data_IF_737672993849
#
_entry.id   IF_737672993849
#
_cell.length_a   1.000
_cell.length_b   1.000
_cell.length_c   1.000
_cell.angle_alpha   90.00
_cell.angle_beta   90.00
_cell.angle_gamma   90.00
#
_symmetry.space_group_name_H-M   'P 1'
#
loop_
_entity.id
_entity.type
_entity.pdbx_description
1 polymer ?
#
# COMPACT_ATOMS: atom_id res chain seq x y z
N UNK A 1 23.92 7.99 -22.70
CA UNK A 1 23.24 9.74 -22.19
C UNK A 1 22.20 9.49 -21.09
N UNK A 2 21.98 9.76 -20.25
CA UNK A 2 20.87 8.92 -19.18
C UNK A 2 20.05 10.55 -19.62
N UNK A 3 18.93 10.65 -19.75
CA UNK A 3 18.10 11.80 -20.13
C UNK A 3 17.38 12.30 -18.86
N UNK A 4 17.43 13.63 -18.46
CA UNK A 4 16.68 14.37 -17.16
C UNK A 4 16.10 13.37 -15.99
N UNK A 5 14.56 12.70 -17.20
CA UNK A 5 13.56 12.17 -16.83
C UNK A 5 14.06 10.61 -16.24
N UNK A 6 15.29 10.02 -16.35
CA UNK A 6 15.89 9.08 -16.00
C UNK A 6 16.73 9.37 -14.57
N UNK A 7 17.62 10.00 -14.47
CA UNK A 7 17.65 10.69 -13.08
C UNK A 7 16.90 10.60 -12.18
N UNK A 8 16.17 11.52 -12.42
CA UNK A 8 14.82 12.27 -11.57
C UNK A 8 13.98 10.79 -10.83
N UNK A 9 14.18 9.67 -11.60
CA UNK A 9 13.07 8.74 -11.53
C UNK A 9 14.09 7.28 -10.72
N UNK A 10 15.32 7.58 -11.00
CA UNK A 10 16.72 6.76 -10.59
C UNK A 10 16.33 7.33 -8.95
N UNK A 11 16.62 8.36 -8.74
CA UNK A 11 16.52 9.42 -7.46
C UNK A 11 15.14 9.20 -6.80
N UNK A 12 14.67 9.04 -7.21
CA UNK A 12 13.25 8.67 -6.41
C UNK A 12 13.20 7.33 -6.11
N UNK A 13 13.50 6.25 -7.13
CA UNK A 13 13.78 4.67 -6.36
C UNK A 13 14.50 4.87 -5.49
N UNK A 14 15.61 5.23 -5.46
CA UNK A 14 16.98 5.55 -4.51
C UNK A 14 16.13 5.64 -2.92
N UNK A 15 15.18 6.74 -2.78
CA UNK A 15 14.46 6.99 -1.95
C UNK A 15 13.27 6.18 -1.27
N UNK A 16 12.96 5.79 -1.94
CA UNK A 16 11.81 4.63 -1.74
C UNK A 16 12.24 3.36 -1.45
N UNK A 17 13.04 2.98 -2.33
CA UNK A 17 13.36 1.47 -2.15
C UNK A 17 14.66 0.91 -1.12
N UNK A 18 14.49 0.66 0.32
CA UNK A 18 15.54 -0.17 0.66
C UNK A 18 15.53 -1.67 0.28
N UNK A 19 16.40 -2.42 0.11
CA UNK A 19 16.47 -3.51 -0.60
C UNK A 19 16.55 -4.89 0.71
N UNK A 20 15.68 -5.91 0.71
CA UNK A 20 15.28 -6.55 1.63
C UNK A 20 16.79 -7.17 1.75
N UNK A 21 17.08 -7.13 3.28
CA UNK A 21 18.08 -8.07 3.94
C UNK A 21 17.27 -9.59 3.65
N UNK A 22 18.30 -10.42 2.76
CA UNK A 22 17.94 -11.40 2.63
C UNK A 22 19.19 -12.63 2.22
N UNK A 23 20.51 -12.38 2.77
CA UNK A 23 21.40 -12.93 3.35
C UNK A 23 21.14 -14.57 3.71
N UNK A 24 20.34 -14.63 4.55
CA UNK A 24 20.05 -16.17 5.55
C UNK A 24 19.21 -16.74 4.21
N UNK A 25 18.21 -16.48 3.30
CA UNK A 25 17.87 -16.95 2.43
C UNK A 25 18.36 -17.52 1.31
N UNK A 26 19.59 -15.93 0.79
CA UNK A 26 20.34 -16.68 -0.32
C UNK A 26 21.74 -17.86 0.07
N UNK A 27 21.71 -17.79 1.23
CA UNK A 27 22.63 -19.12 1.99
C UNK A 27 21.86 -20.51 1.55
N UNK A 28 20.72 -20.23 1.88
CA UNK A 28 20.10 -21.67 2.14
C UNK A 28 19.72 -22.03 0.52
N UNK A 29 18.96 -20.85 0.18
CA UNK A 29 19.20 -20.88 -2.01
C UNK A 29 20.14 -22.32 -2.18
N UNK A 30 21.40 -21.54 -2.28
CA UNK A 30 23.00 -22.13 -2.40
C UNK A 30 23.35 -23.64 -1.71
N UNK A 31 22.92 -23.79 -0.48
CA UNK A 31 23.09 -24.70 0.66
C UNK A 31 22.02 -26.19 -0.64
N UNK A 32 20.99 -25.94 -0.71
CA UNK A 32 19.96 -26.70 -1.22
C UNK A 32 20.45 -27.05 -2.27
N UNK A 33 21.25 -26.10 -3.39
CA UNK A 33 21.17 -26.36 -4.89
C UNK A 33 22.22 -27.61 -4.76
N UNK A 34 23.51 -27.19 -3.70
CA UNK A 34 24.61 -27.96 -3.59
C UNK A 34 24.23 -29.46 -3.39
N UNK A 35 23.16 -29.49 -2.14
CA UNK A 35 22.70 -30.77 -1.64
C UNK A 35 21.73 -31.26 -3.35
N UNK A 36 21.02 -30.58 -3.90
CA UNK A 36 20.38 -31.41 -4.83
C UNK A 36 21.12 -31.87 -5.75
N UNK A 37 22.46 -31.30 -6.35
CA UNK A 37 23.43 -31.72 -7.08
C UNK A 37 24.03 -33.15 -6.58
N UNK A 38 23.56 -33.08 -5.48
CA UNK A 38 24.82 -34.07 -4.75
C UNK A 38 23.34 -35.48 -4.91
N UNK A 39 22.08 -35.31 -4.95
CA UNK A 39 21.16 -36.58 -4.86
C UNK A 39 20.51 -36.37 -6.24
N UNK A 40 20.57 -36.17 -7.07
CA UNK A 40 19.82 -36.21 -8.25
C UNK A 40 20.34 -36.69 -9.80
N UNK A 41 19.91 -37.41 -10.55
CA UNK A 41 20.43 -37.35 -11.90
C UNK A 41 20.24 -36.00 -12.83
N UNK A 42 20.83 -36.06 -14.11
CA UNK A 42 20.72 -34.66 -14.64
C UNK A 42 19.49 -34.55 -15.22
N UNK A 43 18.70 -35.95 -15.91
CA UNK A 43 17.20 -34.88 -16.25
C UNK A 43 16.43 -34.84 -14.82
N UNK A 44 16.23 -34.92 -13.75
CA UNK A 44 15.45 -34.92 -12.61
C UNK A 44 16.06 -33.73 -12.32
N UNK A 45 17.40 -32.72 -12.26
CA UNK A 45 17.54 -31.98 -11.71
C UNK A 45 17.50 -31.18 -13.01
N UNK A 46 17.56 -31.71 -14.18
CA UNK A 46 16.69 -30.44 -15.46
C UNK A 46 14.70 -29.99 -14.91
N UNK A 47 14.13 -30.87 -14.38
CA UNK A 47 12.80 -31.05 -14.25
C UNK A 47 12.33 -30.04 -13.02
N UNK A 48 13.57 -30.34 -12.00
CA UNK A 48 13.31 -29.41 -10.46
C UNK A 48 13.40 -27.93 -10.83
N UNK A 49 14.61 -27.86 -11.64
CA UNK A 49 14.89 -26.50 -12.22
C UNK A 49 14.14 -25.50 -12.85
N UNK A 50 13.30 -26.18 -13.81
CA UNK A 50 12.07 -25.66 -14.80
C UNK A 50 11.01 -25.48 -13.43
N UNK A 51 10.42 -26.25 -12.84
CA UNK A 51 9.34 -26.28 -11.57
C UNK A 51 9.95 -25.10 -10.84
N UNK A 52 11.34 -24.33 -10.54
CA UNK A 52 11.39 -23.32 -9.70
C UNK A 52 11.28 -22.25 -10.71
N UNK A 53 11.80 -22.01 -12.18
CA UNK A 53 12.53 -21.30 -12.38
C UNK A 53 10.42 -20.79 -13.21
N UNK A 54 9.73 -22.03 -13.10
CA UNK A 54 8.07 -21.45 -13.44
C UNK A 54 7.25 -21.14 -12.12
N UNK A 55 7.58 -21.66 -11.58
CA UNK A 55 7.25 -21.04 -9.56
C UNK A 55 7.62 -19.40 -9.41
N UNK A 56 9.00 -18.92 -9.53
CA UNK A 56 9.51 -17.68 -9.32
C UNK A 56 8.68 -16.53 -10.31
N UNK A 57 8.15 -17.15 -11.99
CA UNK A 57 7.96 -16.50 -12.92
C UNK A 57 6.54 -15.63 -12.11
N UNK A 58 5.72 -17.40 -12.08
CA UNK A 58 3.93 -17.04 -11.15
C UNK A 58 4.36 -15.83 -10.18
N UNK A 59 5.25 -16.35 -8.99
CA UNK A 59 5.14 -15.21 -7.93
C UNK A 59 5.34 -13.90 -8.20
N UNK A 60 6.64 -13.83 -9.45
CA UNK A 60 6.87 -12.36 -10.14
C UNK A 60 5.99 -11.18 -10.57
N UNK A 61 4.86 -12.54 -11.37
CA UNK A 61 3.68 -11.68 -11.83
C UNK A 61 2.08 -11.63 -11.07
N UNK A 62 2.36 -12.56 -10.33
CA UNK A 62 1.15 -12.17 -9.24
C UNK A 62 1.42 -10.81 -8.90
N UNK A 63 2.80 -10.47 -7.82
CA UNK A 63 2.95 -9.78 -7.16
C UNK A 63 3.24 -8.18 -8.19
N UNK A 64 3.44 -8.44 -9.09
CA UNK A 64 3.40 -7.21 -10.12
C UNK A 64 1.61 -6.60 -10.67
N UNK A 65 0.98 -8.07 -10.89
CA UNK A 65 -0.53 -7.54 -10.99
C UNK A 65 -0.77 -7.06 -9.40
N UNK A 66 -0.62 -8.07 -8.72
CA UNK A 66 -1.47 -7.08 -7.46
C UNK A 66 -0.77 -5.85 -6.93
N UNK A 67 0.46 -5.23 -7.10
CA UNK A 67 1.07 -4.15 -7.12
C UNK A 67 0.14 -2.75 -7.92
N UNK A 68 0.49 -3.06 -9.07
CA UNK A 68 -0.53 -2.52 -10.22
C UNK A 68 -1.65 -2.10 -10.02
N UNK A 69 -2.85 -3.39 -9.56
CA UNK A 69 -4.00 -3.10 -9.11
C UNK A 69 -4.33 -2.04 -7.58
N UNK A 70 -3.39 -2.64 -6.91
CA UNK A 70 -3.34 -1.74 -5.78
C UNK A 70 -2.87 -0.46 -5.66
N UNK A 71 -2.34 -0.01 -6.46
CA UNK A 71 -1.47 1.45 -7.03
C UNK A 71 -2.56 2.12 -7.81
N UNK A 72 -3.49 1.70 -8.69
CA UNK A 72 -4.48 1.91 -9.52
C UNK A 72 -5.60 2.36 -8.27
N UNK A 73 -5.95 1.45 -7.60
CA UNK A 73 -7.12 1.97 -6.75
C UNK A 73 -6.61 2.90 -5.68
N UNK A 74 -5.41 3.37 -5.45
CA UNK A 74 -4.88 4.13 -4.05
C UNK A 74 -4.81 5.47 -5.14
N UNK A 75 -4.33 5.14 -6.33
CA UNK A 75 -4.61 6.75 -7.64
C UNK A 75 -5.33 6.77 -7.50
N UNK A 76 -6.81 6.31 -8.05
CA UNK A 76 -7.89 6.68 -7.84
C UNK A 76 -9.10 7.59 -7.19
N UNK A 77 -8.63 6.55 -5.97
CA UNK A 77 -9.13 7.55 -4.21
C UNK A 77 -7.89 8.66 -4.06
N UNK A 78 -6.94 8.68 -4.55
CA UNK A 78 -6.26 10.31 -4.04
C UNK A 78 -6.98 11.48 -5.24
N UNK A 79 -7.47 10.67 -6.43
CA UNK A 79 -7.90 12.10 -7.27
C UNK A 79 -9.59 12.36 -6.76
N UNK A 80 -10.48 11.29 -6.44
CA UNK A 80 -11.47 11.43 -5.65
C UNK A 80 -11.75 12.72 -4.53
N UNK A 81 -10.30 11.94 -3.72
CA UNK A 81 -10.42 12.68 -2.42
C UNK A 81 -9.70 14.40 -3.00
N UNK A 82 -8.92 14.61 -3.75
CA UNK A 82 -8.89 16.05 -4.13
C UNK A 82 -9.84 16.59 -4.75
N UNK A 83 -10.46 15.77 -5.67
CA UNK A 83 -11.67 16.61 -6.83
C UNK A 83 -13.04 16.95 -5.30
N UNK A 84 -13.06 16.43 -4.27
CA UNK A 84 -14.05 16.59 -3.19
C UNK A 84 -13.68 17.92 -2.57
N UNK A 85 -11.99 17.97 -2.49
CA UNK A 85 -11.61 19.27 -1.68
C UNK A 85 -11.73 20.64 -3.00
N UNK A 86 -11.74 20.12 -4.24
CA UNK A 86 -11.84 21.17 -5.08
C UNK A 86 -13.37 21.53 -5.59
N UNK A 87 -14.06 20.70 -5.66
CA UNK A 87 -15.54 20.83 -5.69
C UNK A 87 -16.54 21.24 -4.53
N UNK A 88 -15.81 21.93 -3.15
CA UNK A 88 -15.97 22.26 -2.42
C UNK A 88 -16.66 24.10 -2.63
N UNK A 89 -17.37 24.80 -2.86
CA UNK A 89 -17.42 26.09 -3.18
C UNK A 89 -16.76 26.08 -1.74
N UNK A 90 -16.12 27.40 -2.11
CA UNK A 90 -15.58 28.03 -0.85
C UNK A 90 -16.95 29.04 -0.64
N UNK A 91 -18.24 28.35 0.27
CA UNK A 91 -19.65 29.03 0.73
C UNK A 91 -19.14 28.32 2.09
N UNK A 92 -18.74 28.97 2.81
CA UNK A 92 -18.99 29.24 4.40
C UNK A 92 -18.53 30.31 4.72
N UNK A 93 -18.37 31.44 4.50
CA UNK A 93 -18.61 32.57 5.08
C UNK A 93 -19.47 33.13 5.44
N UNK A 94 -19.65 32.87 6.86
CA UNK A 94 -20.90 32.47 7.26
C UNK A 94 -21.74 31.22 8.21
N UNK A 95 -21.84 30.51 9.01
CA UNK A 95 -21.75 31.40 10.62
C UNK A 95 -21.09 30.59 11.62
N UNK A 96 -20.49 31.32 12.14
CA UNK A 96 -20.06 30.74 13.62
C UNK A 96 -21.16 30.38 14.56
N UNK A 97 -21.25 29.06 14.55
CA UNK A 97 -22.20 28.05 15.43
C UNK A 97 -21.46 28.18 17.11
N UNK A 98 -22.19 29.29 16.92
CA UNK A 98 -21.92 29.48 18.84
C UNK A 98 -22.62 28.72 19.49
N UNK A 99 -22.35 27.09 20.06
CA UNK A 99 -22.91 26.38 20.95
C UNK A 99 -23.77 26.70 21.58
N UNK A 100 -24.93 26.77 22.07
CA UNK A 100 -26.07 27.23 22.67
C UNK A 100 -26.19 25.81 23.64
N UNK A 101 -25.99 25.45 24.50
CA UNK A 101 -26.29 24.65 25.35
C UNK A 101 -27.24 24.73 25.72
N UNK A 102 -28.01 23.55 25.87
CA UNK A 102 -29.64 23.19 26.47
C UNK A 102 -29.24 23.18 27.59
N UNK A 103 -29.85 24.04 28.77
CA UNK A 103 -30.16 23.90 30.07
C UNK A 103 -31.85 23.35 29.78
N UNK A 104 -31.76 22.61 30.56
CA UNK A 104 -32.71 21.41 31.59
C UNK A 104 -33.54 22.58 32.21
N UNK A 105 -34.87 22.08 31.50
CA UNK A 105 -36.04 22.14 32.54
C UNK A 105 -36.02 22.22 33.82
N UNK A 106 -36.13 22.51 35.04
CA UNK A 106 -36.51 22.76 36.05
C UNK A 106 -37.83 23.08 36.43
N UNK A 107 -39.01 22.10 36.72
CA UNK A 107 -40.58 22.40 36.93
C UNK A 107 -40.95 23.82 37.90
N UNK A 108 -42.04 24.25 37.56
CA UNK A 108 -42.16 25.32 38.21
C UNK A 108 -43.16 24.92 39.00
N UNK A 109 -42.94 25.25 40.80
CA UNK A 109 -43.97 24.87 41.66
C UNK A 109 -44.30 26.60 41.84
N UNK A 110 -45.45 26.68 41.12
CA UNK A 110 -46.39 27.68 41.55
C UNK A 110 -47.38 27.66 42.86
N UNK A 111 -47.57 27.37 43.89
CA UNK A 111 -48.03 26.99 45.24
C UNK A 111 -49.63 28.16 44.83
N UNK A 112 -50.40 28.32 44.70
CA UNK A 112 -51.62 28.88 44.65
C UNK A 112 -52.60 28.17 45.79
N UNK A 113 -52.85 28.77 46.91
CA UNK A 113 -53.67 29.76 47.57
C UNK A 113 -53.82 29.77 48.94
N UNK A 114 -54.68 30.88 49.59
CA UNK A 114 -56.28 31.20 49.19
C UNK A 114 -56.46 32.53 49.04
#
# INVERSE_FOLDING_TARGET
MMTMENELLKRLYDCFYTPPELSEQENEVEECHKALIAALEKPERKLVLRIIDAQNSIIEQTSLDSFITGFELAWRLSIELHNDETERPFSCQARRTGARFVSEEEPERKNKLP
#
